data_IF_544377852881
#
_entry.id   IF_544377852881
#
_cell.length_a   1.000
_cell.length_b   1.000
_cell.length_c   1.000
_cell.angle_alpha   90.00
_cell.angle_beta   90.00
_cell.angle_gamma   90.00
#
_symmetry.space_group_name_H-M   'P 1'
#
loop_
_entity.id
_entity.type
_entity.pdbx_description
1 polymer ?
#
# COMPACT_ATOMS: atom_id res chain seq x y z
N UNK A 1 -24.58 12.35 29.71
CA UNK A 1 -24.14 12.24 30.70
C UNK A 1 -22.91 11.47 31.04
N UNK A 2 -22.93 10.13 30.68
CA UNK A 2 -22.30 9.06 30.57
C UNK A 2 -21.00 9.36 29.70
N UNK A 3 -21.04 9.53 28.81
CA UNK A 3 -19.71 10.01 27.73
C UNK A 3 -19.06 11.20 28.59
N UNK A 4 -19.58 12.10 29.42
CA UNK A 4 -18.42 13.34 29.68
C UNK A 4 -17.85 12.81 31.14
N UNK A 5 -18.27 11.98 31.62
CA UNK A 5 -17.52 11.24 32.41
C UNK A 5 -16.31 9.80 32.57
N UNK A 6 -16.64 9.55 31.14
CA UNK A 6 -15.46 8.48 30.38
C UNK A 6 -14.39 9.43 29.75
N UNK A 7 -14.83 10.67 29.62
CA UNK A 7 -13.79 11.44 28.86
C UNK A 7 -12.64 12.19 30.01
N UNK A 8 -13.27 12.20 31.28
CA UNK A 8 -12.61 13.33 32.18
C UNK A 8 -11.41 11.44 33.15
N UNK A 9 -11.62 10.56 32.52
CA UNK A 9 -10.71 9.34 33.61
C UNK A 9 -9.14 8.92 31.98
N UNK A 10 -9.29 9.62 30.73
CA UNK A 10 -8.20 9.69 30.04
C UNK A 10 -7.39 10.28 29.63
N UNK A 11 -6.19 9.82 29.72
CA UNK A 11 -4.74 10.60 29.70
C UNK A 11 -5.09 12.35 28.70
N UNK A 12 -4.62 13.56 28.89
CA UNK A 12 -4.66 14.32 28.07
C UNK A 12 -4.63 14.24 26.74
N UNK A 13 -3.40 13.16 26.54
CA UNK A 13 -3.74 12.93 24.58
C UNK A 13 -4.11 12.20 23.73
N UNK A 14 -5.17 11.28 24.69
CA UNK A 14 -6.07 10.62 24.51
C UNK A 14 -7.56 11.14 24.03
N UNK A 15 -7.16 12.41 25.03
CA UNK A 15 -8.84 13.74 24.82
C UNK A 15 -8.55 14.71 23.87
N UNK A 16 -7.42 14.77 23.79
CA UNK A 16 -6.67 15.38 22.38
C UNK A 16 -7.28 14.66 21.31
N UNK A 17 -6.72 13.70 20.92
CA UNK A 17 -7.71 12.91 19.50
C UNK A 17 -8.83 12.58 19.25
N UNK A 18 -9.90 12.18 20.69
CA UNK A 18 -10.96 12.39 20.81
C UNK A 18 -11.79 13.49 20.05
N UNK A 19 -10.88 14.68 20.47
CA UNK A 19 -11.53 16.14 20.24
C UNK A 19 -11.39 16.35 19.06
N UNK A 20 -9.66 15.55 18.29
CA UNK A 20 -9.78 15.94 17.16
C UNK A 20 -10.72 15.57 15.89
N UNK A 21 -10.90 14.37 16.56
CA UNK A 21 -11.59 13.57 15.40
C UNK A 21 -12.83 13.83 15.08
N UNK A 22 -14.05 15.15 16.53
CA UNK A 22 -14.93 15.26 16.84
C UNK A 22 -14.84 16.36 15.58
N UNK A 23 -14.01 17.23 15.67
CA UNK A 23 -13.65 18.72 14.74
C UNK A 23 -14.01 18.34 13.75
N UNK A 24 -13.35 17.24 12.83
CA UNK A 24 -13.11 16.73 11.27
C UNK A 24 -14.58 16.11 10.83
N UNK A 25 -15.39 15.26 11.81
CA UNK A 25 -16.31 15.07 12.03
C UNK A 25 -17.65 16.01 11.68
N UNK A 26 -17.39 17.00 12.17
CA UNK A 26 -18.73 18.64 12.61
C UNK A 26 -18.24 18.88 11.10
N UNK A 27 -17.07 19.40 10.60
CA UNK A 27 -16.93 20.03 9.39
C UNK A 27 -17.35 19.36 8.30
N UNK A 28 -16.74 17.72 8.33
CA UNK A 28 -17.83 16.99 7.12
C UNK A 28 -19.37 17.20 7.02
N UNK A 29 -20.31 16.80 8.48
CA UNK A 29 -21.31 17.19 8.50
C UNK A 29 -21.56 18.83 8.19
N UNK A 30 -21.10 20.02 7.92
CA UNK A 30 -21.49 21.18 7.50
C UNK A 30 -21.71 20.88 6.30
N UNK A 31 -20.21 20.71 5.44
CA UNK A 31 -20.56 20.34 3.77
C UNK A 31 -21.29 19.32 3.44
N UNK A 32 -21.94 18.23 4.14
CA UNK A 32 -22.83 17.71 3.63
C UNK A 32 -24.20 18.23 3.88
N UNK A 33 -23.90 19.23 4.66
CA UNK A 33 -25.53 20.11 4.99
C UNK A 33 -25.48 21.16 4.10
N UNK A 34 -24.78 21.22 3.17
CA UNK A 34 -24.75 22.72 1.89
C UNK A 34 -24.13 23.77 2.43
N UNK A 35 -23.58 23.64 3.65
CA UNK A 35 -22.92 24.72 4.54
C UNK A 35 -21.44 25.74 4.25
N UNK A 36 -21.66 26.78 3.83
CA UNK A 36 -20.30 27.12 3.18
C UNK A 36 -19.50 27.21 4.16
N UNK A 37 -18.30 26.67 4.18
CA UNK A 37 -17.00 26.55 5.10
C UNK A 37 -16.31 27.95 4.89
N UNK A 38 -16.15 28.85 5.60
CA UNK A 38 -15.33 29.81 6.24
C UNK A 38 -13.59 29.60 5.62
N UNK A 39 -13.19 30.09 4.76
CA UNK A 39 -11.53 29.71 4.42
C UNK A 39 -10.74 28.89 5.96
N UNK A 40 -10.44 29.42 6.82
CA UNK A 40 -9.77 28.76 8.13
C UNK A 40 -10.72 27.92 8.27
N UNK A 41 -11.69 26.95 8.14
CA UNK A 41 -11.91 25.78 8.30
C UNK A 41 -11.62 24.97 7.39
N UNK A 42 -12.36 25.70 5.96
CA UNK A 42 -11.33 24.67 4.63
C UNK A 42 -10.07 24.32 5.23
N UNK A 43 -9.24 25.35 5.12
CA UNK A 43 -7.62 24.94 5.43
C UNK A 43 -7.36 24.09 6.64
N UNK A 44 -7.96 23.84 7.42
CA UNK A 44 -8.12 23.37 9.22
C UNK A 44 -8.79 21.53 8.63
N UNK A 45 -9.48 21.51 7.89
CA UNK A 45 -10.02 20.41 7.01
C UNK A 45 -9.15 19.48 6.32
N UNK A 46 -8.64 20.39 5.40
CA UNK A 46 -7.32 19.77 4.26
C UNK A 46 -6.10 19.65 5.15
N UNK A 47 -5.36 20.28 6.10
CA UNK A 47 -4.78 20.06 7.08
C UNK A 47 -4.41 18.81 7.75
N UNK A 48 -6.18 18.74 8.35
CA UNK A 48 -6.15 17.29 9.45
C UNK A 48 -5.95 16.15 8.51
N UNK A 49 -6.80 16.19 7.21
CA UNK A 49 -6.57 15.42 6.06
C UNK A 49 -5.15 14.87 5.64
N UNK A 50 -4.39 15.88 5.15
CA UNK A 50 -3.27 16.00 4.49
C UNK A 50 -2.36 14.94 5.53
N UNK A 51 -2.29 15.78 6.49
CA UNK A 51 -1.01 15.67 7.88
C UNK A 51 -0.93 13.50 7.73
N UNK A 52 -1.71 13.17 8.24
CA UNK A 52 -1.49 11.50 7.80
C UNK A 52 -1.48 10.70 6.58
N UNK A 53 -1.83 11.60 5.37
CA UNK A 53 -1.20 11.30 4.01
C UNK A 53 0.41 11.47 3.71
N UNK A 54 0.39 12.78 4.39
CA UNK A 54 2.46 12.91 4.57
C UNK A 54 2.96 12.43 4.69
N UNK A 55 2.33 12.10 6.32
CA UNK A 55 3.26 10.96 6.84
C UNK A 55 3.77 9.59 6.36
N UNK A 56 2.36 8.87 6.26
CA UNK A 56 2.62 7.32 5.06
C UNK A 56 3.17 7.96 3.71
N UNK A 57 3.54 8.90 3.21
CA UNK A 57 4.11 9.21 2.15
C UNK A 57 5.38 9.51 2.57
N UNK A 58 6.18 10.20 3.50
CA UNK A 58 7.19 10.30 4.14
C UNK A 58 8.08 9.06 4.66
N UNK A 59 7.12 8.32 5.01
CA UNK A 59 7.27 6.33 5.23
C UNK A 59 7.70 5.88 3.93
N UNK A 60 6.98 5.79 3.34
CA UNK A 60 7.20 5.45 1.56
C UNK A 60 8.29 5.93 1.23
N UNK A 61 8.57 7.09 1.02
CA UNK A 61 9.91 7.40 0.72
C UNK A 61 11.57 7.14 1.51
N UNK A 62 11.36 6.99 2.63
CA UNK A 62 11.91 6.44 3.53
C UNK A 62 11.94 5.32 3.29
N UNK A 63 11.62 4.15 3.08
CA UNK A 63 11.95 2.57 2.57
C UNK A 63 12.75 2.73 1.41
N UNK A 64 12.56 3.12 0.20
CA UNK A 64 13.21 3.63 -0.56
C UNK A 64 14.48 3.73 -0.57
N UNK A 65 14.28 4.62 0.38
CA UNK A 65 16.15 4.95 0.95
C UNK A 65 16.65 3.85 1.55
N UNK A 66 16.17 3.72 2.61
CA UNK A 66 16.73 2.17 3.30
C UNK A 66 17.07 0.97 2.60
N UNK A 67 16.40 0.81 1.46
CA UNK A 67 16.58 -0.50 0.43
C UNK A 67 17.30 -0.04 -0.31
N UNK A 68 17.78 1.53 -0.92
CA UNK A 68 18.58 1.51 -1.36
C UNK A 68 20.35 1.54 -1.08
N UNK A 69 20.32 1.95 0.16
CA UNK A 69 21.28 2.47 1.01
C UNK A 69 21.29 0.95 2.01
N UNK A 70 20.83 -0.19 2.00
CA UNK A 70 20.80 -1.63 1.95
C UNK A 70 21.64 -2.36 0.86
N UNK A 71 20.79 -2.14 -0.18
CA UNK A 71 21.62 -2.32 -1.52
C UNK A 71 23.13 -2.16 -1.96
N UNK A 72 23.41 -0.47 -1.97
CA UNK A 72 24.11 -0.18 -1.82
C UNK A 72 25.49 -0.49 -1.23
N UNK A 73 25.43 -1.13 -0.06
CA UNK A 73 26.47 -2.41 0.85
C UNK A 73 27.03 -3.64 0.53
N UNK A 74 26.12 -3.43 -0.63
CA UNK A 74 26.34 -5.12 -1.38
C UNK A 74 27.51 -4.65 -2.54
N UNK A 75 27.30 -3.11 -3.27
CA UNK A 75 28.51 -2.69 -4.00
C UNK A 75 27.61 -2.54 -5.35
N UNK A 76 28.53 -1.89 -6.31
CA UNK A 76 28.20 -0.72 -7.45
C UNK A 76 27.37 -1.10 -8.09
N UNK A 77 27.63 -2.79 -8.31
CA UNK A 77 26.63 -4.01 -9.34
C UNK A 77 25.75 -3.77 -9.01
N UNK A 78 25.07 -4.45 -7.37
CA UNK A 78 23.59 -4.92 -7.40
C UNK A 78 23.01 -3.61 -7.12
N UNK A 79 23.59 -2.47 -6.92
CA UNK A 79 22.84 -1.28 -7.28
C UNK A 79 22.49 -1.05 -8.10
N UNK A 80 23.87 -0.51 -8.88
CA UNK A 80 23.28 -0.49 -10.42
C UNK A 80 21.98 -1.54 -11.43
N UNK A 81 22.36 -2.68 -10.74
CA UNK A 81 21.40 -3.70 -11.63
C UNK A 81 20.04 -3.10 -10.92
N UNK A 82 19.72 -2.91 -9.61
CA UNK A 82 18.34 -2.73 -9.29
C UNK A 82 17.80 -0.97 -10.43
N UNK A 83 18.86 -0.45 -10.28
CA UNK A 83 18.57 0.85 -10.81
C UNK A 83 18.63 0.94 -12.46
N UNK A 84 18.77 -0.45 -13.22
CA UNK A 84 18.19 -0.15 -14.46
C UNK A 84 17.04 -0.78 -14.92
N UNK A 85 16.53 -1.59 -13.75
CA UNK A 85 15.25 -2.22 -13.92
C UNK A 85 13.99 -1.26 -13.46
N UNK A 86 14.44 -0.21 -12.60
CA UNK A 86 13.44 0.64 -11.60
C UNK A 86 12.58 1.54 -12.63
N UNK A 87 12.65 1.77 -14.17
CA UNK A 87 11.75 2.70 -15.17
C UNK A 87 11.05 1.36 -15.16
N UNK A 88 11.37 0.15 -15.58
CA UNK A 88 10.52 -0.87 -16.13
C UNK A 88 9.52 -1.17 -14.35
N UNK A 89 9.39 -1.21 -13.40
CA UNK A 89 9.00 -1.65 -12.26
C UNK A 89 8.47 -0.34 -12.16
N UNK A 90 9.05 0.95 -12.39
CA UNK A 90 7.26 2.07 -12.09
C UNK A 90 6.49 2.13 -13.31
N UNK A 91 6.62 1.93 -14.32
CA UNK A 91 5.56 0.92 -15.14
C UNK A 91 4.59 -0.01 -14.78
N UNK A 92 5.37 -0.87 -14.42
CA UNK A 92 3.90 -2.03 -13.52
C UNK A 92 3.51 -1.19 -12.51
N UNK A 93 3.86 -0.27 -11.96
CA UNK A 93 3.24 0.23 -10.77
C UNK A 93 1.85 1.03 -11.27
N UNK A 94 2.26 2.09 -12.44
CA UNK A 94 1.95 2.81 -13.19
C UNK A 94 0.37 1.75 -13.05
N UNK A 95 0.68 1.08 -13.86
CA UNK A 95 -0.39 -0.36 -14.54
C UNK A 95 -1.54 -0.16 -13.39
N UNK A 96 -0.78 -1.22 -12.07
CA UNK A 96 -1.37 -1.16 -10.64
C UNK A 96 -2.56 0.09 -10.83
N UNK A 97 -1.84 1.46 -10.33
CA UNK A 97 -2.82 2.31 -10.11
C UNK A 97 -3.75 2.84 -10.83
N UNK A 98 -3.55 2.78 -12.07
CA UNK A 98 -4.03 2.98 -12.88
C UNK A 98 -5.51 1.88 -13.14
N UNK A 99 -5.27 0.65 -12.84
CA UNK A 99 -6.58 0.23 -12.80
C UNK A 99 -7.41 0.31 -11.37
N UNK A 100 -6.61 0.41 -10.40
CA UNK A 100 -7.09 0.25 -9.13
C UNK A 100 -7.80 2.07 -8.70
N UNK A 101 -7.52 2.98 -9.77
CA UNK A 101 -8.32 4.19 -9.70
C UNK A 101 -9.31 4.18 -10.03
N UNK A 102 -9.67 3.61 -11.45
CA UNK A 102 -11.18 3.01 -12.24
C UNK A 102 -11.53 2.57 -10.74
N UNK A 103 -11.21 1.82 -10.32
CA UNK A 103 -12.35 0.66 -9.59
C UNK A 103 -12.74 2.11 -8.28
N UNK A 104 -11.86 2.60 -7.97
CA UNK A 104 -12.06 3.23 -6.37
C UNK A 104 -12.64 4.25 -6.24
N UNK A 105 -12.56 5.31 -7.66
CA UNK A 105 -13.39 6.11 -8.01
C UNK A 105 -15.03 6.03 -7.73
N UNK A 106 -14.96 4.47 -8.68
CA UNK A 106 -16.85 3.97 -8.56
C UNK A 106 -17.37 3.83 -7.39
N UNK A 107 -16.05 3.02 -6.26
CA UNK A 107 -16.94 2.55 -5.42
C UNK A 107 -17.01 3.95 -3.93
N UNK A 108 -16.12 4.84 -4.41
CA UNK A 108 -16.30 6.30 -3.77
C UNK A 108 -17.58 7.20 -3.88
N UNK A 109 -18.06 6.86 -4.78
CA UNK A 109 -19.00 7.77 -5.82
C UNK A 109 -20.23 6.69 -5.30
N UNK A 110 -20.28 5.92 -4.72
CA UNK A 110 -21.40 4.70 -4.74
C UNK A 110 -21.70 4.86 -2.47
N UNK A 111 -20.25 4.91 -1.83
CA UNK A 111 -20.21 5.13 -0.98
C UNK A 111 -21.11 6.36 -0.41
N UNK A 112 -20.54 7.79 -1.00
CA UNK A 112 -21.01 9.32 -1.30
C UNK A 112 -22.55 8.92 -1.40
N UNK A 113 -23.45 8.52 -2.39
CA UNK A 113 -24.22 7.87 -2.54
C UNK A 113 -25.44 7.15 -1.56
N UNK A 114 -25.04 6.67 -0.56
CA UNK A 114 -25.27 5.81 0.29
C UNK A 114 -25.42 4.31 -0.06
N UNK A 115 -24.99 3.83 -1.20
CA UNK A 115 -25.35 2.65 -2.10
C UNK A 115 -24.53 1.75 -2.01
N UNK A 116 -24.61 1.33 -0.30
CA UNK A 116 -23.30 0.32 -0.08
C UNK A 116 -23.19 -1.02 -0.95
N UNK A 117 -24.38 -1.38 -1.27
CA UNK A 117 -24.70 -2.81 -2.07
C UNK A 117 -23.44 -2.95 -3.26
N UNK A 118 -24.15 -1.70 -3.78
CA UNK A 118 -23.61 -1.73 -5.45
C UNK A 118 -22.20 -1.20 -4.92
N UNK A 119 -21.71 -0.66 -3.99
CA UNK A 119 -20.05 -0.72 -3.59
C UNK A 119 -19.43 -1.94 -3.30
N UNK A 120 -20.36 -2.35 -2.65
CA UNK A 120 -19.46 -4.40 -2.50
C UNK A 120 -19.54 -5.13 -3.50
N UNK A 121 -20.65 -4.62 -5.03
CA UNK A 121 -20.20 -5.11 -6.20
C UNK A 121 -19.08 -4.91 -6.72
N UNK A 122 -19.18 -3.47 -6.55
CA UNK A 122 -17.67 -2.96 -7.10
C UNK A 122 -16.55 -3.65 -6.98
N UNK A 123 -16.17 -3.30 -5.71
CA UNK A 123 -15.23 -4.15 -4.94
C UNK A 123 -14.91 -6.04 -5.27
N UNK A 124 -15.83 -6.21 -5.30
CA UNK A 124 -15.69 -7.98 -5.80
C UNK A 124 -15.37 -8.00 -7.00
N UNK A 125 -15.85 -6.99 -7.63
CA UNK A 125 -15.32 -7.10 -9.18
C UNK A 125 -13.83 -6.37 -9.47
N UNK A 126 -13.69 -5.27 -8.15
CA UNK A 126 -11.76 -4.99 -8.34
C UNK A 126 -11.47 -6.39 -7.72
N UNK A 127 -11.85 -7.06 -6.88
CA UNK A 127 -11.22 -7.80 -6.89
C UNK A 127 -10.34 -9.26 -7.64
N UNK A 128 -11.24 -9.01 -7.91
CA UNK A 128 -11.51 -10.57 -9.46
C UNK A 128 -10.77 -10.13 -10.29
N UNK A 129 -11.30 -8.93 -11.37
CA UNK A 129 -11.07 -8.57 -12.43
C UNK A 129 -9.55 -7.99 -12.39
N UNK A 130 -9.35 -7.14 -11.31
CA UNK A 130 -7.79 -6.81 -11.29
C UNK A 130 -7.02 -7.84 -10.66
N UNK A 131 -7.44 -8.79 -9.70
CA UNK A 131 -6.43 -9.86 -9.52
C UNK A 131 -6.05 -10.37 -10.62
N UNK A 132 -6.86 -11.16 -11.44
CA UNK A 132 -6.48 -11.51 -13.65
C UNK A 132 -5.61 -10.68 -13.85
N UNK A 133 -5.29 -9.11 -13.59
CA UNK A 133 -5.17 -8.11 -14.56
C UNK A 133 -3.54 -8.63 -14.16
N UNK A 134 -3.14 -8.31 -12.62
CA UNK A 134 -2.31 -8.68 -11.75
C UNK A 134 -1.54 -9.80 -11.93
N UNK A 135 -2.25 -10.94 -12.16
CA UNK A 135 -1.41 -12.30 -12.40
C UNK A 135 -1.30 -12.10 -13.70
N UNK A 136 -1.84 -12.07 -14.44
CA UNK A 136 -1.13 -11.66 -16.15
C UNK A 136 -0.33 -10.70 -16.35
N UNK A 137 0.47 -9.56 -15.59
CA UNK A 137 0.98 -8.93 -15.13
C UNK A 137 2.24 -9.62 -14.95
N UNK A 138 1.75 -10.49 -13.48
CA UNK A 138 2.73 -11.36 -12.84
C UNK A 138 3.75 -12.49 -14.10
N UNK A 139 3.15 -12.79 -14.77
CA UNK A 139 3.43 -14.03 -15.78
C UNK A 139 4.02 -13.27 -16.87
N UNK A 140 3.48 -12.21 -17.65
CA UNK A 140 4.13 -11.66 -18.50
C UNK A 140 5.92 -10.90 -18.02
N UNK A 141 5.49 -10.60 -16.94
CA UNK A 141 6.82 -9.81 -16.28
C UNK A 141 7.74 -10.77 -16.17
N UNK A 142 7.29 -11.76 -15.72
CA UNK A 142 8.26 -13.05 -15.26
C UNK A 142 8.87 -13.93 -16.61
N UNK A 143 8.30 -13.64 -17.49
CA UNK A 143 8.09 -14.22 -18.82
C UNK A 143 9.36 -13.26 -19.77
N UNK A 144 9.32 -11.77 -19.23
CA UNK A 144 10.30 -10.90 -20.37
C UNK A 144 11.51 -10.73 -19.23
N UNK A 145 11.39 -11.18 -18.10
CA UNK A 145 12.49 -10.83 -17.07
C UNK A 145 14.28 -11.24 -17.69
N UNK A 146 14.22 -12.03 -18.84
CA UNK A 146 15.17 -12.01 -19.09
C UNK A 146 15.92 -11.33 -20.29
N UNK A 147 15.24 -10.33 -21.01
CA UNK A 147 14.94 -9.87 -21.91
C UNK A 147 14.59 -8.21 -21.24
N UNK A 148 14.29 -7.74 -20.09
CA UNK A 148 14.39 -6.31 -19.91
C UNK A 148 15.81 -5.84 -19.52
N UNK A 149 16.67 -6.92 -18.93
CA UNK A 149 18.08 -6.08 -18.60
C UNK A 149 19.22 -5.68 -20.06
N UNK A 150 18.83 -6.63 -21.17
CA UNK A 150 19.72 -6.45 -22.20
C UNK A 150 18.68 -5.31 -23.07
N UNK A 151 17.53 -4.82 -23.29
CA UNK A 151 16.97 -4.23 -23.97
C UNK A 151 16.69 -2.59 -23.32
N UNK A 152 17.69 -2.83 -22.09
CA UNK A 152 18.05 -0.84 -20.99
C UNK A 152 19.19 -0.96 -21.40
N UNK A 153 19.82 -1.85 -22.37
CA UNK A 153 21.15 -1.34 -22.34
C UNK A 153 22.30 -1.45 -21.27
N UNK A 154 21.70 -2.65 -20.53
CA UNK A 154 22.89 -2.47 -19.33
C UNK A 154 23.79 -3.82 -19.89
N UNK A 155 24.99 -3.28 -18.62
CA UNK A 155 25.93 -4.46 -19.03
C UNK A 155 25.90 -5.98 -18.39
N UNK A 156 26.52 -6.59 -19.04
CA UNK A 156 26.39 -7.88 -19.32
C UNK A 156 26.71 -8.71 -17.82
N UNK A 157 27.21 -8.09 -17.07
CA UNK A 157 27.35 -8.37 -15.39
C UNK A 157 26.40 -7.84 -14.67
N UNK A 158 25.12 -7.33 -14.90
CA UNK A 158 24.26 -6.54 -14.18
C UNK A 158 22.77 -7.67 -14.27
N UNK A 159 22.88 -8.50 -15.58
CA UNK A 159 21.76 -9.33 -16.17
C UNK A 159 21.05 -10.54 -15.21
N UNK A 160 21.84 -10.87 -14.41
CA UNK A 160 21.75 -11.95 -13.43
C UNK A 160 20.93 -11.37 -12.22
N UNK A 161 21.31 -10.46 -11.52
CA UNK A 161 20.64 -9.74 -10.07
C UNK A 161 19.65 -8.69 -10.83
N UNK A 162 19.47 -8.22 -11.88
CA UNK A 162 18.84 -7.29 -12.79
C UNK A 162 17.34 -7.79 -13.25
N UNK A 163 17.21 -9.02 -13.58
CA UNK A 163 16.15 -9.89 -14.35
C UNK A 163 15.72 -10.93 -12.79
N UNK A 164 17.11 -11.24 -11.89
CA UNK A 164 16.07 -11.83 -10.38
C UNK A 164 15.49 -10.81 -9.58
N UNK A 165 15.95 -9.69 -9.87
CA UNK A 165 15.12 -8.96 -8.74
C UNK A 165 14.23 -8.18 -9.72
N UNK A 166 13.72 -7.83 -11.04
CA UNK A 166 12.55 -7.91 -12.04
C UNK A 166 11.43 -9.17 -11.70
N UNK A 167 12.06 -10.24 -11.93
CA UNK A 167 10.84 -11.39 -11.86
C UNK A 167 10.42 -11.31 -10.57
N UNK A 168 11.37 -11.22 -9.16
CA UNK A 168 10.66 -11.23 -8.02
C UNK A 168 9.88 -10.40 -7.84
N UNK A 169 9.88 -9.16 -8.10
CA UNK A 169 8.68 -8.18 -8.04
C UNK A 169 7.95 -8.13 -8.68
N UNK A 170 7.53 -8.40 -10.07
CA UNK A 170 6.41 -8.85 -10.88
C UNK A 170 6.09 -10.41 -10.53
N UNK A 171 6.38 -11.20 -9.99
CA UNK A 171 5.57 -12.15 -9.14
C UNK A 171 5.38 -12.02 -8.01
N UNK A 172 5.64 -10.79 -7.17
CA UNK A 172 4.67 -9.61 -5.96
C UNK A 172 4.00 -8.94 -6.63
N UNK A 173 3.51 -8.76 -7.72
CA UNK A 173 2.19 -8.23 -8.63
C UNK A 173 0.87 -8.36 -7.75
N UNK A 174 0.76 -9.37 -7.53
CA UNK A 174 -0.92 -9.64 -7.37
C UNK A 174 -1.16 -9.08 -5.64
N UNK A 175 -0.16 -9.26 -5.11
CA UNK A 175 0.41 -9.24 -3.44
C UNK A 175 0.19 -7.54 -3.33
N UNK A 176 0.69 -7.27 -4.20
CA UNK A 176 0.92 -5.38 -4.27
C UNK A 176 -0.58 -4.79 -4.83
N UNK A 177 -1.09 -5.22 -5.45
CA UNK A 177 -1.97 -5.25 -6.08
C UNK A 177 -3.64 -5.19 -5.11
N UNK A 178 -3.48 -6.09 -4.69
CA UNK A 178 -4.44 -6.64 -3.84
C UNK A 178 -4.94 -5.50 -2.42
N UNK A 179 -3.40 -5.32 -1.86
CA UNK A 179 -2.89 -4.45 -0.86
C UNK A 179 -2.96 -2.93 -1.03
N UNK A 180 -3.32 -2.57 -2.20
CA UNK A 180 -3.22 -1.12 -2.59
C UNK A 180 -4.64 -1.16 -3.15
N UNK A 181 -5.76 -1.95 -3.32
CA UNK A 181 -7.10 -1.68 -3.86
C UNK A 181 -7.71 -1.60 -2.25
N UNK A 182 -7.45 -2.91 -1.59
CA UNK A 182 -7.56 -2.30 0.01
C UNK A 182 -7.35 -1.48 0.62
N UNK A 183 -5.94 -0.72 0.76
CA UNK A 183 -5.62 0.63 1.49
C UNK A 183 -6.52 1.86 0.65
N UNK A 184 -7.23 1.98 -0.76
CA UNK A 184 -7.77 2.86 -1.43
C UNK A 184 -8.78 2.91 -0.95
N UNK A 185 -9.64 1.49 -1.11
CA UNK A 185 -11.63 1.15 -0.74
C UNK A 185 -11.22 1.76 0.94
N UNK A 186 -10.59 1.32 1.89
CA UNK A 186 -10.65 1.88 3.18
C UNK A 186 -10.44 3.27 3.01
N UNK A 187 -9.85 3.50 2.50
CA UNK A 187 -9.94 5.15 2.50
C UNK A 187 -10.89 6.16 1.93
N UNK A 188 -11.54 5.30 0.53
CA UNK A 188 -12.83 5.85 0.03
C UNK A 188 -14.15 5.49 0.87
N UNK A 189 -13.83 4.23 2.04
CA UNK A 189 -14.91 4.71 3.37
C UNK A 189 -14.67 5.75 4.39
N UNK A 190 -13.87 6.63 3.92
CA UNK A 190 -13.17 7.56 5.20
C UNK A 190 -12.43 7.63 6.36
N UNK A 191 -11.91 5.89 6.43
CA UNK A 191 -11.21 5.22 7.07
C UNK A 191 -9.51 5.74 6.92
N UNK A 192 -8.82 6.77 6.83
CA UNK A 192 -7.57 6.74 6.36
C UNK A 192 -6.23 6.81 7.24
N UNK A 193 -6.90 6.47 8.65
CA UNK A 193 -5.67 6.17 9.36
C UNK A 193 -5.26 4.72 9.59
N UNK A 194 -6.32 3.75 9.27
CA UNK A 194 -5.74 2.15 9.67
C UNK A 194 -5.09 2.18 8.32
N UNK A 195 -5.02 2.25 7.09
CA UNK A 195 -3.81 2.34 5.78
C UNK A 195 -2.81 2.43 6.00
N UNK A 196 -2.91 3.81 6.90
CA UNK A 196 -1.54 4.91 7.02
C UNK A 196 -0.80 4.35 8.06
N UNK A 197 -1.37 3.62 9.26
CA UNK A 197 -0.88 3.54 10.88
C UNK A 197 -0.36 1.46 9.81
N UNK A 198 -0.83 0.70 9.29
CA UNK A 198 -0.16 -0.71 8.23
C UNK A 198 0.42 -0.34 7.95
N UNK A 199 0.75 1.14 6.70
CA UNK A 199 2.43 1.26 5.67
C UNK A 199 3.25 1.69 6.15
N UNK A 200 2.67 2.53 7.54
CA UNK A 200 4.17 2.74 8.53
C UNK A 200 4.90 1.68 9.02
N UNK A 201 3.79 0.35 9.40
CA UNK A 201 4.11 -0.84 9.96
C UNK A 201 5.07 -1.69 9.15
N UNK A 202 4.43 -1.11 7.26
CA UNK A 202 5.18 -1.93 6.15
C UNK A 202 6.90 -1.92 6.43
N UNK A 203 6.98 0.07 6.70
CA UNK A 203 8.19 0.38 6.25
C UNK A 203 9.12 -0.35 7.55
N UNK A 204 8.75 -0.79 8.57
CA UNK A 204 9.48 -1.50 9.71
C UNK A 204 9.52 -3.13 8.90
N UNK A 205 8.53 -3.84 8.81
CA UNK A 205 8.74 -4.84 8.60
C UNK A 205 9.88 -5.15 7.65
N UNK A 206 9.65 -4.14 6.40
CA UNK A 206 10.54 -3.96 5.48
C UNK A 206 12.14 -3.83 5.83
N UNK A 207 12.23 -3.40 6.42
CA UNK A 207 13.48 -3.14 6.98
C UNK A 207 13.78 -4.30 7.42
N UNK A 208 13.52 -4.93 8.34
CA UNK A 208 13.47 -6.23 8.94
C UNK A 208 13.73 -7.16 8.14
N UNK A 209 13.03 -7.59 7.10
CA UNK A 209 13.12 -8.81 6.65
C UNK A 209 14.34 -8.50 5.47
N UNK A 210 14.96 -7.14 4.79
CA UNK A 210 15.73 -6.96 4.09
C UNK A 210 17.07 -7.22 5.05
N UNK A 211 16.85 -6.89 6.34
CA UNK A 211 18.16 -7.12 7.00
C UNK A 211 18.93 -8.48 7.28
N UNK A 212 17.46 -9.00 7.23
CA UNK A 212 17.78 -10.85 7.61
C UNK A 212 17.45 -11.80 6.28
N UNK A 213 17.25 -10.90 5.03
CA UNK A 213 17.52 -11.59 3.67
C UNK A 213 18.48 -11.50 2.88
N UNK A 214 19.28 -10.11 2.88
CA UNK A 214 19.86 -9.52 2.30
C UNK A 214 21.39 -9.86 2.42
N UNK A 215 21.39 -9.86 3.45
CA UNK A 215 23.08 -9.88 4.28
C UNK A 215 23.08 -11.26 4.58
N UNK A 216 24.80 -11.83 4.92
CA UNK A 216 24.85 -12.67 5.83
C UNK A 216 24.56 -13.23 7.34
N UNK A 217 24.87 -14.26 8.10
CA UNK A 217 24.38 -14.09 9.34
C UNK A 217 26.18 -13.30 9.79
N UNK A 218 25.80 -12.15 10.46
CA UNK A 218 26.77 -11.82 11.40
C UNK A 218 26.10 -11.16 12.97
N UNK A 219 27.17 -10.83 13.51
CA UNK A 219 27.06 -10.57 14.96
C UNK A 219 27.60 -9.16 15.04
N UNK A 220 26.35 -8.35 15.29
CA UNK A 220 26.16 -6.67 15.87
C UNK A 220 26.70 -6.64 17.20
N UNK A 221 27.09 -5.45 17.22
CA UNK A 221 27.53 -5.13 18.92
C UNK A 221 26.66 -4.27 18.81
N UNK A 222 25.30 -4.00 19.13
CA UNK A 222 24.58 -3.06 19.89
C UNK A 222 24.26 -2.68 21.20
N UNK A 223 24.66 -1.43 21.45
CA UNK A 223 24.79 -1.16 23.14
C UNK A 223 25.71 -1.75 23.84
N UNK A 224 27.11 -2.37 23.85
CA UNK A 224 27.92 -3.79 23.95
C UNK A 224 27.07 -5.05 24.33
N UNK A 225 26.02 -5.28 23.93
CA UNK A 225 25.57 -6.90 23.79
C UNK A 225 25.74 -7.14 21.97
N UNK A 226 26.41 -8.30 22.02
CA UNK A 226 26.66 -9.42 20.83
C UNK A 226 25.49 -10.05 20.63
N UNK A 227 24.50 -9.22 19.32
CA UNK A 227 23.39 -10.37 19.42
C UNK A 227 24.21 -10.42 17.56
N UNK A 228 23.20 -11.55 16.95
CA UNK A 228 23.66 -12.92 16.33
C UNK A 228 22.86 -12.61 15.42
N UNK A 229 22.27 -11.68 14.81
CA UNK A 229 21.75 -11.63 13.06
C UNK A 229 21.82 -12.72 12.13
N UNK A 230 20.51 -13.74 12.45
CA UNK A 230 20.81 -14.89 11.49
C UNK A 230 20.09 -14.00 9.87
N UNK A 231 21.40 -14.19 8.83
CA UNK A 231 20.83 -13.48 7.60
C UNK A 231 20.97 -14.36 6.42
N UNK A 232 20.18 -14.48 5.46
CA UNK A 232 20.19 -15.87 4.46
C UNK A 232 21.17 -15.48 3.33
N UNK A 233 21.89 -14.25 3.08
CA UNK A 233 23.01 -14.01 2.00
C UNK A 233 22.37 -14.40 0.43
N UNK A 234 21.22 -13.16 0.39
CA UNK A 234 20.50 -13.29 -0.47
C UNK A 234 20.39 -12.32 -1.57
N UNK A 235 21.46 -11.20 -1.18
CA UNK A 235 22.00 -10.50 -2.13
C UNK A 235 20.65 -9.17 -2.53
N UNK A 236 20.88 -8.98 -3.73
CA UNK A 236 19.77 -8.43 -4.69
C UNK A 236 18.34 -9.49 -4.48
N UNK A 237 18.64 -10.40 -5.09
CA UNK A 237 17.12 -11.19 -4.60
C UNK A 237 16.68 -11.05 -3.03
N UNK A 238 17.14 -11.21 -2.29
CA UNK A 238 17.16 -10.70 -0.64
C UNK A 238 16.48 -9.57 -0.52
N UNK A 239 16.63 -8.59 -1.03
CA UNK A 239 16.02 -6.77 -1.00
C UNK A 239 14.54 -7.18 -1.82
N UNK A 240 14.55 -7.84 -2.94
CA UNK A 240 13.65 -8.15 -3.95
C UNK A 240 12.16 -8.81 -2.33
N UNK A 241 12.84 -9.96 -2.23
CA UNK A 241 11.61 -10.67 -1.54
C UNK A 241 11.61 -10.08 -0.42
N UNK A 242 12.18 -9.41 0.59
CA UNK A 242 12.39 -8.58 1.67
C UNK A 242 11.03 -7.62 1.90
N UNK A 243 10.71 -6.92 0.21
CA UNK A 243 9.89 -5.97 0.13
C UNK A 243 8.65 -6.48 -0.21
N UNK A 244 8.28 -7.49 -1.06
CA UNK A 244 7.30 -8.70 -1.15
C UNK A 244 6.65 -9.44 0.12
N UNK A 245 7.01 -9.70 1.12
CA UNK A 245 7.19 -10.57 2.15
C UNK A 245 6.42 -9.34 2.87
N UNK A 246 7.50 -8.32 3.14
CA UNK A 246 6.48 -6.75 4.42
C UNK A 246 4.93 -6.73 3.21
N UNK A 247 5.01 -6.44 1.93
CA UNK A 247 3.60 -6.08 1.39
C UNK A 247 2.72 -7.28 1.61
N UNK A 248 3.00 -8.72 1.57
CA UNK A 248 1.87 -9.86 1.76
C UNK A 248 1.66 -9.65 3.06
N UNK A 249 2.48 -9.51 4.20
CA UNK A 249 1.92 -8.99 5.19
C UNK A 249 0.64 -8.02 5.56
N UNK A 250 1.21 -6.99 5.11
CA UNK A 250 0.54 -5.70 4.81
C UNK A 250 -1.12 -5.68 4.38
N UNK A 251 -0.56 -6.09 3.09
CA UNK A 251 -2.09 -6.94 2.44
C UNK A 251 -3.22 -8.06 2.75
N UNK A 252 -2.44 -9.11 3.32
CA UNK A 252 -3.43 -9.48 4.08
C UNK A 252 -4.15 -9.04 5.48
N UNK A 253 -3.41 -7.90 6.36
CA UNK A 253 -4.03 -7.30 7.02
C UNK A 253 -4.72 -6.00 6.53
N UNK A 254 -4.70 -5.56 5.35
CA UNK A 254 -6.00 -4.66 5.50
C UNK A 254 -7.10 -5.21 4.54
N UNK A 255 -6.65 -6.45 3.73
CA UNK A 255 -7.87 -7.35 3.03
C UNK A 255 -9.08 -7.89 4.57
N UNK A 256 -7.39 -8.24 5.15
CA UNK A 256 -8.80 -8.28 6.58
C UNK A 256 -10.12 -7.29 7.16
N UNK A 257 -9.06 -6.07 7.46
CA UNK A 257 -10.02 -5.43 7.76
C UNK A 257 -10.84 -4.71 6.52
N UNK A 258 -10.50 -4.86 5.62
CA UNK A 258 -11.26 -4.42 4.75
C UNK A 258 -12.98 -5.47 4.41
N UNK A 259 -12.43 -6.67 4.75
CA UNK A 259 -13.66 -7.66 4.35
C UNK A 259 -14.21 -8.24 5.23
N UNK A 260 -13.81 -8.04 6.59
CA UNK A 260 -14.39 -8.47 7.73
C UNK A 260 -14.85 -7.56 8.51
N UNK A 261 -13.98 -6.21 8.94
CA UNK A 261 -14.24 -4.97 9.64
C UNK A 261 -15.02 -3.82 8.76
N UNK A 262 -15.10 -3.66 7.93
CA UNK A 262 -15.53 -1.99 6.87
C UNK A 262 -16.80 -2.10 7.22
N UNK A 263 -17.56 -1.13 8.18
CA UNK A 263 -18.61 -0.46 8.58
C UNK A 263 -19.33 -0.63 7.51
N UNK A 264 -19.00 0.00 6.19
CA UNK A 264 -19.83 -0.03 5.01
C UNK A 264 -19.66 -0.90 3.91
N UNK A 265 -18.38 -1.59 3.53
CA UNK A 265 -17.93 -2.41 2.74
C UNK A 265 -17.64 -3.58 2.85
N UNK A 266 -17.36 -4.00 4.33
CA UNK A 266 -17.32 -5.48 3.98
C UNK A 266 -18.15 -6.75 3.53
N UNK A 267 -17.86 -7.52 3.28
CA UNK A 267 -18.21 -8.82 2.33
C UNK A 267 -18.83 -9.67 2.87
N UNK A 268 -18.27 -10.06 4.21
CA UNK A 268 -18.85 -11.42 5.55
C UNK A 268 -20.09 -10.58 5.52
N UNK A 269 -21.00 -11.54 5.73
CA UNK A 269 -22.08 -12.03 5.78
C UNK A 269 -23.25 -10.87 4.42
N UNK A 270 -22.82 -10.16 3.47
CA UNK A 270 -23.19 -10.03 2.03
C UNK A 270 -22.90 -10.67 1.19
N UNK A 271 -23.77 -11.60 0.55
CA UNK A 271 -23.70 -12.54 -0.61
C UNK A 271 -23.68 -11.83 -2.03
N UNK A 272 -22.58 -12.19 -2.87
CA UNK A 272 -22.75 -11.36 -4.09
C UNK A 272 -22.04 -12.01 -5.11
N UNK A 273 -22.32 -11.66 -6.41
CA UNK A 273 -21.25 -12.27 -7.23
C UNK A 273 -19.71 -11.40 -7.22
N UNK A 274 -19.33 -12.39 -8.05
CA UNK A 274 -17.95 -11.83 -8.05
C UNK A 274 -17.66 -11.31 -10.09
N UNK A 275 -18.51 -11.66 -10.71
CA UNK A 275 -18.18 -11.54 -11.97
C UNK A 275 -18.82 -10.15 -12.68
N UNK A 276 -17.78 -9.85 -13.55
CA UNK A 276 -17.36 -8.79 -14.04
C UNK A 276 -19.21 -8.78 -14.93
N UNK A 277 -19.42 -7.08 -14.31
CA UNK A 277 -20.37 -6.11 -15.08
C UNK A 277 -19.79 -5.26 -15.65
N UNK A 278 -20.44 -5.76 -17.63
CA UNK A 278 -19.74 -4.96 -18.47
C UNK A 278 -20.01 -3.29 -18.34
N UNK A 279 -21.25 -3.10 -17.69
CA UNK A 279 -21.53 -1.49 -17.30
C UNK A 279 -19.91 -1.02 -16.58
N UNK A 280 -19.74 -1.79 -15.25
CA UNK A 280 -18.81 -1.50 -14.63
C UNK A 280 -17.78 -1.44 -15.14
N UNK A 281 -16.90 -2.46 -15.96
CA UNK A 281 -16.10 -2.15 -16.98
C UNK A 281 -15.75 -1.53 -17.76
N UNK A 282 -16.91 -1.09 -18.41
CA UNK A 282 -16.71 0.60 -19.22
C UNK A 282 -16.36 1.61 -18.56
N UNK A 283 -17.03 1.57 -17.24
CA UNK A 283 -16.54 2.80 -16.81
C UNK A 283 -15.33 2.86 -15.97
N UNK A 284 -14.55 1.59 -15.26
CA UNK A 284 -13.41 2.13 -15.02
C UNK A 284 -12.55 2.26 -16.55
N UNK A 285 -12.93 1.62 -17.65
CA UNK A 285 -12.11 2.13 -18.88
C UNK A 285 -12.15 3.22 -19.39
N UNK A 286 -13.33 4.64 -18.74
CA UNK A 286 -13.32 5.97 -19.42
C UNK A 286 -12.44 6.25 -17.99
N UNK A 287 -12.36 6.34 -17.30
CA UNK A 287 -11.79 7.10 -15.91
C UNK A 287 -9.99 6.63 -16.38
#
# INVERSE_FOLDING_TARGET
SLSSVRLAKNPPKIRAMATKDKRTEQLFSLIRNGAQLNVWDQIELVWRLSLPAIFAQISFVMVQYIDAAMVGHLGANPAASIGLVSSSLWLVWGLITSVTAGFTVQVAQRIGAKQFDEARSVLRQSLFVGGLISIAIAVVGVALSPYVPPWLGGAPELYADAKTYFAIFCLGTPAAFLGFVASSMLRSTGNVKLPSMINIGTCFLDAIFNLLLIFPTATYKILGLSIKVPGADLGVAGAALGTILAELVSTCLLLWFLVVKSDKIALVGHPGSFLPEIFCMRRVARI
#
